data_IF_148065999280
#
_entry.id   IF_148065999280
#
_cell.length_a   1.000
_cell.length_b   1.000
_cell.length_c   1.000
_cell.angle_alpha   90.00
_cell.angle_beta   90.00
_cell.angle_gamma   90.00
#
_symmetry.space_group_name_H-M   'P 1'
#
loop_
_entity.id
_entity.type
_entity.pdbx_description
1 polymer ?
#
# COMPACT_ATOMS: atom_id res chain seq x y z
N UNK A 1 -5.02 41.29 37.07
CA UNK A 1 -5.36 40.11 37.90
C UNK A 1 -4.46 39.11 37.12
N UNK A 2 -2.87 38.67 37.73
CA UNK A 2 -2.20 37.80 37.68
C UNK A 2 -2.25 36.28 37.37
N UNK A 3 -2.62 35.52 36.48
CA UNK A 3 -2.84 34.05 36.93
C UNK A 3 -1.05 33.87 36.56
N UNK A 4 -0.51 32.94 37.81
CA UNK A 4 0.62 32.21 38.13
C UNK A 4 0.60 31.20 37.70
N UNK A 5 0.97 30.36 36.59
CA UNK A 5 0.71 28.87 36.11
C UNK A 5 1.99 28.20 36.84
N UNK A 6 2.00 27.46 38.18
CA UNK A 6 3.01 26.28 38.76
C UNK A 6 2.59 25.41 37.71
N UNK A 7 3.96 25.42 36.76
CA UNK A 7 4.42 23.89 36.16
C UNK A 7 5.22 23.26 37.19
N UNK A 8 4.40 22.46 37.39
CA UNK A 8 4.66 21.08 38.61
C UNK A 8 5.64 20.20 37.25
N UNK A 9 6.94 20.42 37.75
CA UNK A 9 8.23 19.43 37.22
C UNK A 9 8.33 17.82 37.77
N UNK A 10 7.15 16.81 37.22
CA UNK A 10 7.87 15.52 37.67
C UNK A 10 7.48 14.66 36.30
N UNK A 11 8.67 14.99 35.81
CA UNK A 11 8.52 14.21 34.62
C UNK A 11 9.40 13.01 35.00
N UNK A 12 9.64 11.97 34.73
CA UNK A 12 10.44 10.56 34.87
C UNK A 12 11.94 11.08 34.42
N UNK A 13 12.69 10.60 35.11
CA UNK A 13 14.32 10.55 34.82
C UNK A 13 14.55 9.54 33.89
N UNK A 14 15.11 9.90 32.43
CA UNK A 14 14.68 9.10 31.43
C UNK A 14 16.87 8.90 31.47
N UNK A 15 16.76 7.98 32.12
CA UNK A 15 18.42 7.27 32.04
C UNK A 15 18.38 7.29 30.35
N UNK A 16 19.43 8.47 30.11
CA UNK A 16 20.33 8.26 28.89
C UNK A 16 21.37 6.69 29.25
N UNK A 17 21.35 5.85 28.37
CA UNK A 17 22.06 4.82 28.05
C UNK A 17 23.43 5.38 27.35
N UNK A 18 24.43 5.30 27.99
CA UNK A 18 25.19 6.61 27.97
C UNK A 18 26.13 6.47 26.58
N UNK A 19 26.27 7.11 25.83
CA UNK A 19 27.08 7.16 24.65
C UNK A 19 28.30 6.55 24.63
N UNK A 20 28.49 5.62 24.04
CA UNK A 20 29.94 4.91 23.86
C UNK A 20 31.20 6.25 23.44
N UNK A 21 31.54 6.14 24.90
CA UNK A 21 32.76 6.91 25.10
C UNK A 21 33.59 6.30 24.36
N UNK A 22 34.27 6.42 23.13
CA UNK A 22 35.48 7.05 22.64
C UNK A 22 36.05 5.54 23.05
N UNK A 23 36.43 4.59 21.83
CA UNK A 23 37.63 3.98 21.36
C UNK A 23 38.61 4.49 21.49
N UNK A 24 39.63 3.98 22.82
CA UNK A 24 41.16 4.87 23.31
C UNK A 24 41.69 4.35 21.77
N UNK A 25 42.65 4.87 20.86
CA UNK A 25 43.65 4.95 20.51
C UNK A 25 44.16 3.16 19.65
N UNK A 26 44.68 2.88 21.32
CA UNK A 26 44.48 1.38 21.22
C UNK A 26 43.46 0.42 20.79
N UNK A 27 42.91 0.87 20.63
CA UNK A 27 41.51 -0.17 20.55
C UNK A 27 41.32 -0.19 19.01
N UNK A 28 41.11 0.95 18.16
CA UNK A 28 41.44 0.64 17.26
C UNK A 28 42.63 0.15 16.60
N UNK A 29 43.82 0.33 17.10
CA UNK A 29 44.90 -0.50 16.44
C UNK A 29 44.73 -1.94 16.44
N UNK A 30 44.27 -2.48 17.75
CA UNK A 30 43.71 -3.55 17.95
C UNK A 30 43.31 -4.42 16.88
N UNK A 31 42.18 -3.22 16.58
CA UNK A 31 41.14 -4.03 15.47
C UNK A 31 41.59 -3.75 14.37
N UNK A 32 42.16 -2.98 14.01
CA UNK A 32 42.88 -2.82 12.64
C UNK A 32 43.76 -4.30 12.37
N UNK A 33 44.77 -4.34 13.83
CA UNK A 33 45.39 -5.87 13.31
C UNK A 33 45.26 -6.65 13.32
N UNK A 34 44.28 -6.82 13.96
CA UNK A 34 43.32 -8.48 14.17
C UNK A 34 42.44 -8.48 12.77
N UNK A 35 41.71 -7.25 12.00
CA UNK A 35 41.33 -7.24 10.99
C UNK A 35 41.99 -7.68 9.50
N UNK A 36 43.56 -6.84 9.92
CA UNK A 36 44.55 -7.29 9.01
C UNK A 36 45.07 -8.87 9.15
N UNK A 37 45.16 -9.40 10.31
CA UNK A 37 45.46 -10.94 10.03
C UNK A 37 44.43 -11.96 9.28
N UNK A 38 43.67 -11.24 9.81
CA UNK A 38 42.03 -12.06 9.65
C UNK A 38 42.08 -12.08 7.74
N UNK A 39 42.63 -10.86 7.14
CA UNK A 39 42.46 -10.75 5.95
C UNK A 39 43.84 -11.25 4.92
N UNK A 40 44.57 -11.87 6.07
CA UNK A 40 46.19 -11.55 5.06
C UNK A 40 46.81 -13.55 5.32
N UNK A 41 46.39 -13.94 6.43
CA UNK A 41 46.66 -15.23 6.46
C UNK A 41 45.24 -16.31 6.39
N UNK A 42 45.96 -16.86 4.83
CA UNK A 42 44.90 -17.95 4.55
C UNK A 42 44.67 -19.25 5.34
N UNK A 43 45.31 -19.25 6.29
CA UNK A 43 44.25 -20.12 7.36
C UNK A 43 43.05 -19.05 8.02
N UNK A 44 43.39 -18.25 8.61
CA UNK A 44 42.27 -17.67 9.16
C UNK A 44 41.23 -17.03 8.41
N UNK A 45 41.08 -16.91 7.12
CA UNK A 45 40.79 -16.77 6.17
C UNK A 45 39.61 -18.20 5.37
N UNK A 46 40.37 -18.86 6.09
CA UNK A 46 39.71 -20.58 5.94
C UNK A 46 38.62 -20.61 7.31
N UNK A 47 39.12 -20.22 8.28
CA UNK A 47 38.41 -20.47 9.47
C UNK A 47 37.42 -19.37 9.41
N UNK A 48 37.38 -18.31 9.11
CA UNK A 48 36.34 -17.29 8.75
C UNK A 48 34.90 -17.76 7.50
N UNK A 49 35.24 -18.61 6.63
CA UNK A 49 34.58 -19.02 5.68
C UNK A 49 33.68 -20.30 5.96
N UNK A 50 34.21 -20.69 7.43
CA UNK A 50 33.80 -22.35 7.71
C UNK A 50 32.62 -21.19 9.27
N UNK A 51 33.23 -20.55 9.94
CA UNK A 51 32.55 -19.75 10.79
C UNK A 51 30.96 -19.09 10.00
N UNK A 52 31.47 -17.94 8.73
CA UNK A 52 30.41 -17.91 8.27
C UNK A 52 29.35 -18.64 7.38
N UNK A 53 29.76 -20.00 6.94
CA UNK A 53 29.17 -21.10 6.38
C UNK A 53 27.89 -21.08 7.46
N UNK A 54 28.76 -21.61 8.67
CA UNK A 54 27.90 -22.18 9.51
C UNK A 54 26.40 -21.64 10.22
N UNK A 55 26.82 -19.71 10.08
CA UNK A 55 26.03 -18.70 10.68
C UNK A 55 25.42 -18.88 9.64
N UNK A 56 25.22 -18.29 8.18
CA UNK A 56 24.39 -18.59 7.19
C UNK A 56 23.57 -20.06 7.10
N UNK A 57 24.10 -21.36 7.40
CA UNK A 57 23.41 -22.17 7.50
C UNK A 57 22.25 -22.41 9.12
N UNK A 58 22.93 -21.64 10.03
CA UNK A 58 22.51 -21.56 11.40
C UNK A 58 20.93 -20.54 11.43
N UNK A 59 21.52 -19.65 10.45
CA UNK A 59 20.13 -18.57 10.52
C UNK A 59 18.64 -18.75 9.62
N UNK A 60 19.52 -20.08 8.10
CA UNK A 60 18.65 -20.56 7.66
C UNK A 60 17.42 -21.48 8.37
N UNK A 61 18.16 -22.15 9.12
CA UNK A 61 17.47 -23.16 9.85
C UNK A 61 16.60 -22.25 10.46
N UNK A 62 17.06 -21.85 11.24
CA UNK A 62 16.38 -20.78 12.76
C UNK A 62 14.51 -19.77 11.74
N UNK A 63 15.04 -19.29 10.57
CA UNK A 63 14.36 -19.09 9.61
C UNK A 63 13.31 -19.81 9.46
N UNK A 64 13.92 -21.46 8.73
CA UNK A 64 12.75 -22.29 8.43
C UNK A 64 11.88 -22.74 10.01
N UNK A 65 12.79 -22.87 10.97
CA UNK A 65 11.98 -23.39 11.99
C UNK A 65 10.79 -22.24 12.89
N UNK A 66 11.64 -21.20 12.53
CA UNK A 66 11.00 -20.13 13.43
C UNK A 66 10.49 -18.80 12.15
N UNK A 67 10.92 -18.72 11.22
CA UNK A 67 9.99 -17.73 10.23
C UNK A 67 8.77 -17.71 10.42
N UNK A 68 7.98 -17.05 10.53
CA UNK A 68 7.01 -16.29 10.65
C UNK A 68 5.77 -17.93 10.59
N UNK A 69 5.44 -18.14 11.41
CA UNK A 69 4.19 -19.23 12.12
C UNK A 69 3.18 -18.68 12.18
N UNK A 70 3.16 -17.06 12.32
CA UNK A 70 2.41 -16.09 12.66
C UNK A 70 1.52 -15.48 11.54
N UNK A 71 2.28 -14.99 10.25
CA UNK A 71 1.85 -15.36 9.15
C UNK A 71 1.40 -16.04 8.31
N UNK A 72 0.53 -16.97 8.69
CA UNK A 72 -0.53 -18.02 8.00
C UNK A 72 -1.65 -16.70 7.30
N UNK A 73 -1.92 -16.75 5.82
CA UNK A 73 -2.62 -15.38 5.82
C UNK A 73 -4.27 -16.31 6.39
N UNK A 74 -4.39 -14.59 7.03
CA UNK A 74 -6.22 -15.30 7.54
C UNK A 74 -6.91 -15.39 5.98
N UNK A 75 -7.75 -16.89 6.34
CA UNK A 75 -8.02 -17.18 5.20
C UNK A 75 -9.48 -16.43 4.36
N UNK A 76 -9.07 -15.08 4.08
CA UNK A 76 -9.67 -13.67 3.54
C UNK A 76 -10.54 -14.47 2.58
N UNK A 77 -11.69 -14.07 3.04
CA UNK A 77 -13.43 -14.41 2.26
C UNK A 77 -13.19 -14.65 0.71
N UNK A 78 -12.64 -15.90 0.35
CA UNK A 78 -12.12 -16.15 -1.21
C UNK A 78 -13.04 -16.06 -1.85
N UNK A 79 -14.57 -15.95 -1.69
CA UNK A 79 -15.69 -15.65 -2.42
C UNK A 79 -15.95 -14.43 -2.83
N UNK A 80 -15.15 -13.32 -2.84
CA UNK A 80 -14.59 -11.86 -3.02
C UNK A 80 -13.95 -11.69 -4.26
N UNK A 81 -12.99 -12.02 -4.07
CA UNK A 81 -11.57 -12.18 -4.33
C UNK A 81 -11.63 -13.51 -5.91
N UNK A 82 -12.58 -14.05 -6.00
CA UNK A 82 -12.42 -15.54 -6.96
C UNK A 82 -12.33 -14.41 -8.67
N UNK A 83 -12.84 -13.19 -8.22
CA UNK A 83 -12.59 -12.89 -9.66
C UNK A 83 -12.19 -12.06 -9.90
N UNK A 84 -11.15 -11.77 -9.26
CA UNK A 84 -9.64 -10.71 -9.15
C UNK A 84 -8.51 -11.45 -9.11
N UNK A 85 -7.51 -11.45 -10.32
CA UNK A 85 -6.39 -11.91 -10.03
C UNK A 85 -5.20 -10.83 -9.67
N UNK A 86 -5.01 -11.44 -8.36
CA UNK A 86 -3.86 -10.65 -7.79
C UNK A 86 -2.44 -11.50 -8.22
N UNK A 87 -1.13 -10.35 -8.79
CA UNK A 87 -0.20 -11.01 -8.68
C UNK A 87 0.87 -10.00 -7.91
N UNK A 88 1.48 -10.70 -6.94
CA UNK A 88 2.32 -10.23 -5.74
C UNK A 88 3.69 -9.96 -6.83
N UNK A 89 3.75 -8.72 -6.90
CA UNK A 89 5.43 -7.91 -7.81
C UNK A 89 6.95 -8.14 -6.66
N UNK A 90 6.21 -7.78 -5.61
CA UNK A 90 7.70 -7.31 -4.45
C UNK A 90 7.18 -7.39 -3.11
N UNK A 91 7.29 -8.20 -2.06
CA UNK A 91 6.99 -7.80 -0.89
C UNK A 91 7.96 -7.53 0.21
N UNK A 92 8.96 -6.70 -0.49
CA UNK A 92 10.12 -6.19 0.35
C UNK A 92 9.91 -4.48 -0.26
N UNK A 93 10.09 -3.99 1.28
CA UNK A 93 9.85 -2.37 1.46
C UNK A 93 10.36 -1.47 0.72
N UNK A 94 10.95 -1.33 -0.27
CA UNK A 94 11.68 -0.07 -1.24
C UNK A 94 10.38 0.59 -2.03
N UNK A 95 11.07 1.50 -0.83
CA UNK A 95 10.55 2.75 -1.98
C UNK A 95 10.64 3.27 -3.50
N UNK A 96 11.62 3.01 -4.11
CA UNK A 96 11.90 2.63 -5.22
C UNK A 96 11.30 0.99 -6.20
N UNK A 97 10.53 1.84 -7.29
CA UNK A 97 9.94 0.86 -8.05
C UNK A 97 11.35 -0.10 -8.84
N UNK A 98 12.14 -1.02 -8.31
CA UNK A 98 13.05 -1.56 -9.30
C UNK A 98 11.80 -2.54 -10.37
N UNK A 99 11.40 -1.93 -11.13
CA UNK A 99 10.34 -2.73 -12.03
C UNK A 99 11.64 -3.59 -13.17
N UNK A 100 12.61 -3.45 -12.95
CA UNK A 100 13.87 -4.47 -13.83
C UNK A 100 14.10 -5.43 -13.14
N UNK A 101 14.17 -4.86 -11.96
CA UNK A 101 14.33 -6.26 -10.53
C UNK A 101 13.19 -7.21 -10.53
N UNK A 102 11.86 -6.83 -10.57
CA UNK A 102 10.58 -7.00 -10.24
C UNK A 102 10.13 -8.83 -11.74
N UNK A 103 10.91 -8.29 -12.87
CA UNK A 103 10.87 -9.33 -13.72
C UNK A 103 11.61 -10.62 -13.48
N UNK A 104 12.09 -10.94 -12.59
CA UNK A 104 12.46 -12.48 -12.40
C UNK A 104 11.54 -13.00 -11.86
N UNK A 105 10.55 -12.53 -11.01
CA UNK A 105 9.40 -12.93 -9.85
C UNK A 105 8.79 -13.71 -10.68
N UNK A 106 8.38 -12.70 -11.70
CA UNK A 106 6.82 -12.57 -12.88
C UNK A 106 7.28 -14.44 -13.44
N UNK A 107 8.30 -15.05 -13.11
CA UNK A 107 8.75 -16.38 -13.87
C UNK A 107 7.77 -17.36 -13.89
N UNK A 108 6.44 -16.95 -12.76
CA UNK A 108 5.46 -17.98 -12.25
C UNK A 108 3.76 -18.10 -12.86
N UNK A 109 4.08 -17.01 -13.75
CA UNK A 109 2.72 -17.17 -15.22
C UNK A 109 3.08 -17.71 -15.64
N UNK A 110 1.72 -18.30 -16.77
CA UNK A 110 2.28 -19.36 -18.03
C UNK A 110 2.60 -18.07 -19.32
N UNK A 111 3.16 -18.81 -20.29
CA UNK A 111 3.72 -17.92 -21.34
C UNK A 111 3.23 -16.91 -22.17
N UNK A 112 2.05 -16.31 -22.67
CA UNK A 112 1.24 -15.85 -23.28
C UNK A 112 0.97 -14.54 -22.23
N UNK A 113 0.19 -14.98 -20.96
CA UNK A 113 -0.18 -13.83 -20.47
C UNK A 113 1.09 -13.29 -19.78
N UNK A 114 1.87 -14.00 -19.26
CA UNK A 114 3.28 -13.35 -18.80
C UNK A 114 4.11 -12.46 -19.90
N UNK A 115 4.00 -12.87 -21.39
CA UNK A 115 4.60 -12.10 -22.16
C UNK A 115 4.27 -10.43 -22.10
N UNK A 116 2.34 -10.95 -22.17
CA UNK A 116 1.92 -9.72 -21.89
C UNK A 116 2.25 -8.53 -21.18
N UNK A 117 2.19 -9.00 -19.84
CA UNK A 117 2.60 -8.49 -18.46
C UNK A 117 4.36 -7.81 -18.72
N UNK A 118 5.05 -8.67 -18.56
CA UNK A 118 6.20 -8.21 -18.94
C UNK A 118 6.26 -6.99 -19.69
N UNK A 119 5.66 -7.08 -20.75
CA UNK A 119 5.96 -6.13 -22.37
C UNK A 119 5.13 -4.98 -21.16
N UNK A 120 3.54 -4.60 -21.00
CA UNK A 120 3.04 -3.76 -20.28
C UNK A 120 4.16 -3.29 -19.30
N UNK A 121 4.96 -4.27 -17.98
CA UNK A 121 5.74 -3.46 -17.07
C UNK A 121 6.61 -2.95 -17.87
N UNK A 122 7.22 -3.33 -19.06
CA UNK A 122 8.60 -2.66 -19.57
C UNK A 122 8.04 -1.73 -20.41
N UNK A 123 6.82 -1.07 -20.52
CA UNK A 123 6.23 -0.04 -21.20
C UNK A 123 6.41 0.70 -20.13
N UNK A 124 5.85 0.73 -18.71
CA UNK A 124 5.35 1.66 -17.91
C UNK A 124 6.07 1.59 -16.82
N UNK A 125 7.83 1.15 -16.77
CA UNK A 125 8.75 1.23 -16.19
C UNK A 125 9.91 2.47 -16.31
N UNK A 126 9.94 2.91 -17.75
CA UNK A 126 10.51 3.71 -18.28
C UNK A 126 9.72 5.55 -18.27
N UNK A 127 8.17 4.89 -17.86
CA UNK A 127 6.80 5.97 -18.37
C UNK A 127 7.27 6.93 -16.98
N UNK A 128 7.23 6.23 -15.88
CA UNK A 128 7.22 6.13 -14.12
C UNK A 128 8.56 6.53 -13.45
N UNK A 129 9.13 7.52 -13.56
CA UNK A 129 10.32 7.39 -12.51
C UNK A 129 10.10 7.63 -11.09
N UNK A 130 11.06 6.61 -10.61
CA UNK A 130 10.38 7.21 -9.33
C UNK A 130 10.28 8.49 -8.70
N UNK A 131 10.99 9.42 -9.65
CA UNK A 131 10.94 10.71 -9.45
C UNK A 131 9.44 11.27 -9.25
N UNK A 132 8.64 11.11 -10.36
CA UNK A 132 7.43 10.94 -10.96
C UNK A 132 6.33 10.35 -9.59
N UNK A 133 6.57 8.84 -9.57
CA UNK A 133 5.94 8.69 -8.29
C UNK A 133 6.35 9.41 -6.95
N UNK A 134 7.11 9.87 -6.77
CA UNK A 134 7.60 10.23 -5.41
C UNK A 134 6.71 11.95 -5.68
N UNK A 135 6.77 12.24 -6.74
CA UNK A 135 6.14 13.81 -7.00
C UNK A 135 4.55 13.40 -6.49
N UNK A 136 3.87 12.55 -7.19
CA UNK A 136 2.72 12.28 -6.86
C UNK A 136 2.35 12.27 -5.10
N UNK A 137 3.14 11.18 -5.03
CA UNK A 137 2.82 10.81 -3.22
C UNK A 137 2.89 12.01 -2.54
N UNK A 138 4.22 13.19 -2.41
CA UNK A 138 4.07 14.58 -1.92
C UNK A 138 2.83 15.08 -2.30
N UNK A 139 2.40 15.04 -3.13
CA UNK A 139 1.15 15.94 -3.46
C UNK A 139 0.11 15.82 -2.93
N UNK A 140 0.15 14.84 -2.37
CA UNK A 140 -1.37 14.00 -2.34
C UNK A 140 -1.62 13.42 -0.61
N UNK A 141 -0.38 12.31 -0.15
CA UNK A 141 -0.20 12.05 1.28
C UNK A 141 0.03 13.39 2.06
N UNK A 142 -0.53 13.46 3.52
CA UNK A 142 -0.51 14.43 4.60
C UNK A 142 1.17 13.73 4.95
N UNK A 143 2.11 15.27 5.54
CA UNK A 143 3.43 15.11 5.67
C UNK A 143 4.13 14.04 6.47
N UNK A 144 3.04 13.82 7.60
CA UNK A 144 3.50 12.53 8.41
C UNK A 144 3.42 10.83 8.03
N UNK A 145 2.40 10.38 6.93
CA UNK A 145 2.47 9.32 6.22
C UNK A 145 3.27 9.49 5.35
N UNK A 146 3.45 10.30 4.09
CA UNK A 146 4.81 10.57 3.50
C UNK A 146 6.04 10.38 4.30
N UNK A 147 6.65 11.25 5.01
CA UNK A 147 7.79 10.66 5.83
C UNK A 147 7.71 9.22 6.68
N UNK A 148 6.60 8.39 6.85
CA UNK A 148 6.89 7.05 7.32
C UNK A 148 7.00 6.28 6.84
N UNK A 149 6.35 6.58 5.37
CA UNK A 149 6.59 5.79 3.93
C UNK A 149 7.92 5.71 3.33
N UNK A 150 8.47 6.73 3.68
CA UNK A 150 9.70 7.44 3.22
C UNK A 150 11.20 6.43 3.92
N UNK A 151 10.73 6.46 5.08
CA UNK A 151 12.05 6.51 5.92
C UNK A 151 11.90 4.79 6.38
N UNK A 152 10.11 3.95 6.18
CA UNK A 152 10.27 3.01 6.79
C UNK A 152 9.80 1.68 5.99
N UNK A 153 9.24 2.26 4.59
CA UNK A 153 8.38 1.73 3.94
C UNK A 153 6.69 1.34 4.13
N UNK A 154 6.28 1.46 5.56
CA UNK A 154 5.28 1.29 5.93
C UNK A 154 4.03 2.47 5.90
N UNK A 155 2.83 2.40 6.12
CA UNK A 155 2.02 3.31 5.90
C UNK A 155 0.96 2.58 7.11
N UNK A 156 0.64 4.04 8.59
CA UNK A 156 0.12 3.46 9.80
C UNK A 156 0.61 2.29 10.07
N UNK A 157 1.95 1.86 10.20
CA UNK A 157 2.48 0.62 10.59
C UNK A 157 2.18 -0.53 10.15
N UNK A 158 1.47 -0.59 8.77
CA UNK A 158 1.73 -1.65 8.10
C UNK A 158 2.42 -1.73 6.83
N UNK A 159 2.91 -2.44 6.25
CA UNK A 159 4.02 -2.96 5.50
C UNK A 159 3.40 -3.02 3.86
N UNK A 160 3.80 -1.70 3.11
CA UNK A 160 2.89 -1.24 1.76
C UNK A 160 4.01 -2.23 0.80
N UNK A 161 3.30 -2.96 -0.01
CA UNK A 161 3.74 -3.87 -1.10
C UNK A 161 3.18 -3.69 -2.17
N UNK A 162 3.85 -3.76 -3.52
CA UNK A 162 3.13 -3.67 -5.14
C UNK A 162 3.08 -4.96 -5.58
N UNK A 163 1.22 -4.63 -5.69
CA UNK A 163 0.99 -5.97 -6.65
C UNK A 163 0.42 -5.51 -8.24
N UNK A 164 0.34 -6.11 -8.63
CA UNK A 164 -0.81 -6.29 -9.94
C UNK A 164 -2.11 -6.97 -10.20
N UNK A 165 -3.31 -6.07 -9.99
CA UNK A 165 -4.56 -6.50 -10.08
C UNK A 165 -5.00 -6.73 -11.16
N UNK A 166 -5.28 -7.52 -12.17
CA UNK A 166 -6.46 -7.48 -12.97
C UNK A 166 -8.05 -7.68 -12.68
N UNK A 167 -8.82 -6.70 -12.57
CA UNK A 167 -9.96 -7.13 -12.57
C UNK A 167 -10.71 -7.05 -14.24
N UNK A 168 -11.48 -8.10 -13.58
CA UNK A 168 -12.36 -8.77 -15.15
C UNK A 168 -13.56 -7.47 -15.17
N UNK A 169 -14.17 -7.97 -16.28
CA UNK A 169 -15.04 -6.97 -16.69
C UNK A 169 -16.57 -7.09 -15.46
N UNK A 170 -17.66 -6.27 -15.13
CA UNK A 170 -18.42 -6.14 -14.40
C UNK A 170 -18.16 -6.54 -13.20
N UNK A 171 -16.93 -6.44 -12.48
CA UNK A 171 -16.79 -6.48 -11.51
C UNK A 171 -17.23 -5.13 -10.56
N UNK A 172 -16.99 -5.60 -8.67
CA UNK A 172 -16.59 -4.41 -7.97
C UNK A 172 -16.02 -4.98 -6.50
N UNK A 173 -15.40 -4.34 -5.91
CA UNK A 173 -15.14 -4.57 -4.82
C UNK A 173 -16.27 -4.09 -4.07
N UNK A 174 -16.46 -4.86 -2.20
CA UNK A 174 -17.05 -4.09 -1.45
C UNK A 174 -16.93 -2.48 -1.18
N UNK A 175 -17.65 -2.15 -0.36
CA UNK A 175 -17.74 -0.87 -0.02
C UNK A 175 -16.75 -0.80 1.42
N UNK A 176 -15.45 -0.21 1.41
CA UNK A 176 -14.32 -0.42 2.45
C UNK A 176 -13.79 0.84 2.70
N UNK A 177 -13.15 1.18 3.62
CA UNK A 177 -11.66 1.85 4.60
C UNK A 177 -10.79 1.50 4.14
N UNK A 178 -9.99 2.42 3.84
CA UNK A 178 -8.24 1.99 4.22
C UNK A 178 -7.77 2.15 5.33
N UNK A 179 -7.22 1.25 5.80
CA UNK A 179 -6.76 1.16 7.60
C UNK A 179 -5.19 1.75 7.53
N UNK A 180 -4.51 1.93 6.28
CA UNK A 180 -2.86 2.36 5.48
C UNK A 180 -3.23 3.10 3.97
N UNK A 181 -2.30 3.87 3.41
CA UNK A 181 -2.92 4.47 2.02
C UNK A 181 -2.47 3.87 1.27
N UNK A 182 -3.29 4.31 0.62
CA UNK A 182 -3.08 2.94 -1.12
C UNK A 182 -2.94 3.96 -2.23
N UNK A 183 -2.23 3.35 -3.35
CA UNK A 183 -2.05 4.09 -4.65
C UNK A 183 -1.86 3.07 -5.50
N UNK A 184 -3.03 3.78 -6.88
CA UNK A 184 -3.80 2.75 -7.61
C UNK A 184 -2.86 3.73 -9.19
N UNK A 185 -2.27 2.78 -10.14
CA UNK A 185 -2.29 3.29 -11.77
C UNK A 185 -3.02 2.44 -11.82
N UNK A 186 -3.75 2.75 -13.25
CA UNK A 186 -4.71 2.64 -13.99
C UNK A 186 -3.70 1.96 -15.42
N UNK A 187 -3.30 0.80 -15.39
CA UNK A 187 -2.02 0.75 -16.42
C UNK A 187 -2.98 0.41 -17.77
N UNK A 188 -4.42 -0.25 -17.40
CA UNK A 188 -5.09 -0.40 -19.06
C UNK A 188 -6.70 -0.57 -18.43
N UNK A 189 -7.88 -0.49 -19.29
CA UNK A 189 -9.04 0.03 -19.84
C UNK A 189 -9.16 1.29 -18.17
N UNK A 190 -10.48 1.04 -17.75
CA UNK A 190 -10.88 2.18 -16.54
C UNK A 190 -11.99 1.43 -15.83
N UNK A 191 -11.19 1.90 -14.50
CA UNK A 191 -11.64 1.94 -13.12
C UNK A 191 -12.96 2.95 -12.53
N UNK A 192 -13.92 2.72 -12.57
CA UNK A 192 -14.98 3.95 -11.83
C UNK A 192 -14.89 3.71 -10.23
N UNK A 193 -15.08 4.94 -9.59
CA UNK A 193 -14.88 4.90 -7.88
C UNK A 193 -16.22 6.00 -7.50
N UNK A 194 -16.85 5.16 -6.63
CA UNK A 194 -17.69 6.70 -5.94
C UNK A 194 -16.97 6.02 -4.29
N UNK A 195 -16.85 7.86 -3.91
CA UNK A 195 -15.89 8.10 -2.86
C UNK A 195 -16.40 9.28 -2.12
N UNK A 196 -16.71 8.50 -0.66
CA UNK A 196 -17.05 9.30 0.32
C UNK A 196 -16.21 10.62 0.59
N UNK A 197 -16.53 11.96 0.28
CA UNK A 197 -15.84 13.33 0.23
C UNK A 197 -16.19 14.06 1.76
N UNK A 198 -16.49 13.49 2.64
CA UNK A 198 -16.76 14.22 4.04
C UNK A 198 -15.59 13.47 4.93
N UNK A 199 -15.21 14.52 5.49
CA UNK A 199 -14.08 14.15 7.00
C UNK A 199 -14.89 12.81 7.75
N UNK A 200 -14.16 11.49 7.20
CA UNK A 200 -13.97 10.89 8.34
C UNK A 200 -12.76 11.37 8.77
N UNK A 201 -12.68 11.45 10.88
CA UNK A 201 -11.86 11.25 11.30
C UNK A 201 -10.66 10.49 10.86
N UNK A 202 -9.79 11.04 9.77
CA UNK A 202 -8.50 10.26 9.34
C UNK A 202 -7.31 10.10 10.04
N UNK A 203 -7.60 10.04 11.38
CA UNK A 203 -6.48 10.04 11.80
C UNK A 203 -6.31 9.21 13.27
N UNK A 204 -7.60 8.32 13.55
CA UNK A 204 -7.45 6.90 14.69
C UNK A 204 -8.27 6.04 13.93
N UNK A 205 -7.67 5.77 12.48
CA UNK A 205 -7.96 4.22 12.19
C UNK A 205 -7.09 2.84 12.64
N UNK A 206 -7.55 2.02 13.43
CA UNK A 206 -6.89 1.05 14.41
C UNK A 206 -6.73 0.36 12.82
N UNK A 207 -5.23 -0.13 12.66
CA UNK A 207 -4.91 -0.41 11.49
C UNK A 207 -5.22 -2.09 11.36
N UNK A 208 -5.23 -2.83 12.59
CA UNK A 208 -5.67 -4.09 12.73
C UNK A 208 -7.51 -4.29 13.06
N UNK A 209 -8.62 -2.98 12.89
CA UNK A 209 -9.61 -3.22 12.78
C UNK A 209 -10.38 -3.88 11.11
N UNK A 210 -10.51 -4.82 11.04
CA UNK A 210 -11.36 -5.39 10.00
C UNK A 210 -12.74 -4.50 9.85
N UNK A 211 -13.34 -3.97 10.59
CA UNK A 211 -14.30 -3.15 10.73
C UNK A 211 -14.50 -2.04 10.16
N UNK A 212 -15.06 -1.66 9.00
CA UNK A 212 -14.70 0.09 8.62
C UNK A 212 -15.95 0.59 9.38
N UNK A 213 -15.62 2.19 9.03
CA UNK A 213 -16.51 2.70 10.18
C UNK A 213 -18.17 3.16 10.17
N UNK A 214 -19.21 3.25 10.64
CA UNK A 214 -19.96 2.80 10.68
C UNK A 214 -20.43 4.17 9.59
N UNK A 215 -21.54 4.40 8.45
CA UNK A 215 -21.58 5.06 7.96
C UNK A 215 -23.43 5.59 7.64
N UNK A 216 -23.86 4.85 8.55
CA UNK A 216 -25.25 5.39 8.88
C UNK A 216 -25.74 6.41 9.35
N UNK A 217 -24.84 7.27 10.03
CA UNK A 217 -24.89 8.33 10.33
C UNK A 217 -24.36 9.75 9.97
N UNK A 218 -23.48 9.15 9.33
CA UNK A 218 -22.68 9.90 8.39
C UNK A 218 -23.52 11.49 6.94
N UNK A 219 -23.48 12.13 7.29
CA UNK A 219 -24.14 13.73 6.12
C UNK A 219 -22.79 13.39 4.82
N UNK A 220 -21.76 12.64 4.64
CA UNK A 220 -21.18 12.81 3.45
C UNK A 220 -21.81 12.61 2.10
N UNK A 221 -20.94 13.47 1.58
CA UNK A 221 -21.63 13.41 -0.56
C UNK A 221 -20.80 12.56 -0.72
N UNK A 222 -21.31 11.54 -1.80
CA UNK A 222 -20.35 10.63 -2.81
C UNK A 222 -20.25 11.25 -3.91
N UNK A 223 -18.86 11.28 -4.73
CA UNK A 223 -18.71 11.46 -5.50
C UNK A 223 -17.88 10.76 -6.55
N UNK A 224 -18.76 10.63 -7.68
CA UNK A 224 -18.08 9.64 -9.08
C UNK A 224 -17.22 10.35 -9.67
N UNK A 225 -15.76 9.30 -9.53
CA UNK A 225 -14.58 9.47 -10.74
C UNK A 225 -14.63 8.20 -11.65
N UNK A 226 -13.75 8.89 -12.73
CA UNK A 226 -13.59 7.30 -13.44
C UNK A 226 -12.09 7.59 -13.69
N UNK A 227 -11.15 7.00 -13.40
CA UNK A 227 -9.73 6.49 -13.65
C UNK A 227 -9.73 5.93 -15.07
N UNK A 228 -9.21 6.73 -15.64
CA UNK A 228 -8.64 6.08 -17.43
C UNK A 228 -7.37 5.23 -17.06
N UNK A 229 -6.51 4.63 -18.42
CA UNK A 229 -5.56 4.29 -18.66
C UNK A 229 -4.42 5.24 -18.53
N UNK A 230 -3.28 5.22 -18.04
CA UNK A 230 -2.44 6.06 -17.18
C UNK A 230 -3.08 7.04 -16.00
N UNK A 231 -3.79 7.09 -16.00
CA UNK A 231 -4.28 7.75 -14.11
C UNK A 231 -4.08 7.09 -13.44
N UNK A 232 -3.54 8.12 -12.12
CA UNK A 232 -2.99 7.93 -10.81
C UNK A 232 -4.37 7.97 -10.03
N UNK A 233 -4.63 6.79 -9.06
CA UNK A 233 -5.93 6.97 -8.04
C UNK A 233 -5.05 7.14 -6.52
N UNK A 234 -5.21 7.86 -5.24
CA UNK A 234 -4.84 7.83 -4.03
C UNK A 234 -6.00 7.62 -3.13
N UNK A 235 -5.67 7.04 -2.43
CA UNK A 235 -6.64 7.31 -0.71
C UNK A 235 -5.82 6.77 0.35
N UNK A 236 -5.64 8.08 1.12
CA UNK A 236 -5.53 8.23 2.02
C UNK A 236 -5.89 7.13 3.54
N UNK A 237 -5.44 7.29 4.29
CA UNK A 237 -6.13 6.55 5.97
C UNK A 237 -7.73 6.82 6.17
N UNK A 238 -8.18 5.99 6.32
CA UNK A 238 -9.74 6.66 6.71
C UNK A 238 -10.48 6.99 5.02
N UNK A 239 -10.03 7.09 4.17
CA UNK A 239 -10.72 7.18 3.26
C UNK A 239 -11.34 5.75 2.85
N UNK A 240 -13.02 6.57 2.61
CA UNK A 240 -13.80 5.39 1.93
C UNK A 240 -14.59 5.40 0.72
N UNK A 241 -14.38 4.14 0.22
CA UNK A 241 -14.64 4.46 -1.68
C UNK A 241 -15.34 2.76 -2.05
N UNK A 242 -16.05 2.88 -2.74
CA UNK A 242 -16.31 1.29 -3.75
C UNK A 242 -15.81 1.77 -5.10
N UNK A 243 -15.02 0.76 -5.76
CA UNK A 243 -14.37 0.72 -7.11
C UNK A 243 -15.00 -0.56 -8.04
N UNK A 244 -15.80 -0.16 -8.72
CA UNK A 244 -16.13 -1.21 -9.83
C UNK A 244 -15.73 -0.83 -11.60
N UNK A 245 -15.52 -2.26 -12.69
CA UNK A 245 -15.63 -1.78 -13.86
C UNK A 245 -16.95 -1.64 -14.30
N UNK A 246 -16.50 -1.52 -16.14
CA UNK A 246 -17.52 -1.47 -16.74
C UNK A 246 -18.33 -3.20 -17.07
N UNK A 247 -19.72 -3.07 -17.59
CA UNK A 247 -20.10 -4.32 -18.03
C UNK A 247 -18.76 -5.04 -18.98
N UNK A 248 -18.66 -4.31 -19.58
CA UNK A 248 -17.82 -5.03 -21.03
C UNK A 248 -16.46 -4.96 -21.02
N UNK A 249 -16.07 -3.95 -19.92
CA UNK A 249 -14.55 -3.91 -19.62
C UNK A 249 -14.03 -4.19 -18.44
N UNK A 250 -13.12 -4.56 -18.53
CA UNK A 250 -12.03 -5.03 -16.97
C UNK A 250 -11.33 -4.07 -17.16
N UNK A 251 -9.83 -3.79 -16.24
CA UNK A 251 -8.88 -3.42 -16.25
C UNK A 251 -7.42 -3.90 -15.64
N UNK A 252 -6.43 -3.88 -15.52
CA UNK A 252 -4.86 -4.28 -14.82
C UNK A 252 -4.65 -2.60 -14.50
N UNK A 253 -4.88 -3.04 -12.91
CA UNK A 253 -4.07 -2.24 -11.62
C UNK A 253 -3.08 -2.18 -11.58
N UNK A 254 -1.62 -1.41 -11.51
CA UNK A 254 -0.42 -1.48 -10.25
C UNK A 254 -0.59 -0.66 -9.44
N UNK A 255 -0.86 -1.71 -8.17
CA UNK A 255 -1.34 -1.00 -7.04
C UNK A 255 -0.27 -1.46 -5.66
N UNK A 256 -0.25 0.09 -5.44
CA UNK A 256 0.74 0.04 -3.86
C UNK A 256 0.32 0.07 -2.46
N UNK A 257 -0.10 -0.83 -1.65
CA UNK A 257 -1.16 -0.93 -0.41
C UNK A 257 -0.05 -2.13 -0.12
N UNK A 258 -1.21 -2.90 1.59
CA UNK A 258 -0.37 -3.26 2.39
C UNK A 258 -1.48 -5.05 2.31
N UNK A 259 -2.59 -5.12 1.38
CA UNK A 259 -3.25 -5.91 1.54
C UNK A 259 -4.61 -5.97 2.29
N UNK A 260 -4.29 -4.81 3.00
CA UNK A 260 -5.80 -5.05 4.13
C UNK A 260 -6.63 -3.73 4.06
N UNK A 261 -7.77 -4.03 3.54
CA UNK A 261 -9.09 -3.32 3.93
C UNK A 261 -10.00 -3.00 4.69
N UNK A 262 -10.29 -2.36 5.33
CA UNK A 262 -11.39 -2.78 6.22
C UNK A 262 -12.92 -2.47 5.81
N UNK A 263 -13.63 -3.60 5.92
CA UNK A 263 -14.90 -3.96 5.03
C UNK A 263 -16.09 -3.12 5.98
N UNK A 264 -16.76 -2.39 5.14
CA UNK A 264 -18.16 -1.81 5.76
C UNK A 264 -19.69 -2.91 5.29
N UNK A 265 -20.14 -3.20 6.10
CA UNK A 265 -20.97 -4.27 6.29
C UNK A 265 -22.40 -3.39 5.69
N UNK A 266 -22.97 -4.25 4.80
CA UNK A 266 -24.31 -2.96 3.79
C UNK A 266 -25.26 -2.70 4.58
N UNK A 267 -25.74 -3.28 6.05
CA UNK A 267 -26.27 -2.50 7.35
C UNK A 267 -26.01 -1.38 7.19
N UNK A 268 -24.54 -0.82 7.25
CA UNK A 268 -24.36 0.15 7.85
C UNK A 268 -23.77 1.25 6.48
N UNK A 269 -24.21 0.74 5.47
CA UNK A 269 -24.09 2.18 4.63
C UNK A 269 -25.39 3.07 4.87
N UNK A 270 -25.07 4.31 4.59
CA UNK A 270 -25.98 5.67 4.44
C UNK A 270 -27.37 5.07 3.34
N UNK A 271 -28.39 5.09 4.47
CA UNK A 271 -29.74 4.70 3.61
C UNK A 271 -30.34 5.64 2.31
N UNK A 272 -29.39 6.35 1.87
CA UNK A 272 -29.74 7.16 0.63
C UNK A 272 -28.37 6.53 -0.33
N UNK A 273 -27.79 6.14 -0.07
CA UNK A 273 -26.32 5.39 -1.05
C UNK A 273 -27.09 3.94 -1.48
N UNK A 274 -27.65 3.55 -2.60
CA UNK A 274 -27.94 2.23 -2.98
C UNK A 274 -26.92 2.14 -4.10
N UNK A 275 -25.73 1.09 -3.29
CA UNK A 275 -24.61 1.07 -4.79
C UNK A 275 -24.64 0.52 -5.78
N UNK A 276 -26.16 -0.47 -5.93
CA UNK A 276 -26.77 -1.26 -7.01
C UNK A 276 -27.27 -0.21 -8.33
N UNK A 277 -28.02 0.54 -7.56
CA UNK A 277 -28.85 1.39 -8.31
C UNK A 277 -27.54 2.63 -8.75
N UNK A 278 -26.12 3.15 -8.02
CA UNK A 278 -25.56 4.30 -8.31
C UNK A 278 -24.39 3.54 -9.67
N UNK A 279 -24.00 2.13 -9.50
CA UNK A 279 -23.33 1.56 -10.24
C UNK A 279 -24.09 1.35 -11.96
N UNK A 280 -25.38 1.18 -11.39
CA UNK A 280 -26.17 0.46 -12.83
C UNK A 280 -26.56 1.85 -13.47
N UNK A 281 -26.79 2.76 -12.80
CA UNK A 281 -27.08 4.19 -13.35
C UNK A 281 -25.76 4.34 -14.17
N UNK A 282 -24.34 4.60 -13.70
CA UNK A 282 -23.23 5.11 -14.88
C UNK A 282 -23.24 4.03 -15.47
N UNK A 283 -22.93 1.94 -15.58
CA UNK A 283 -23.13 1.36 -16.81
C UNK A 283 -23.42 1.78 -17.77
N UNK A 284 -25.19 2.45 -17.88
CA UNK A 284 -26.20 2.78 -18.72
C UNK A 284 -25.71 3.83 -19.69
N UNK A 285 -24.26 4.56 -19.12
CA UNK A 285 -24.51 5.58 -19.17
C UNK A 285 -23.21 5.30 -20.61
N UNK A 286 -22.46 4.28 -19.96
CA UNK A 286 -20.93 3.75 -20.68
C UNK A 286 -21.09 3.22 -21.74
N UNK A 287 -22.52 2.38 -22.06
CA UNK A 287 -23.04 1.89 -23.27
C UNK A 287 -22.85 2.72 -24.62
N UNK A 288 -23.02 4.28 -24.35
CA UNK A 288 -22.87 4.69 -25.59
C UNK A 288 -21.77 5.61 -25.62
N UNK A 289 -20.50 5.56 -25.14
CA UNK A 289 -19.13 6.81 -24.81
C UNK A 289 -17.96 5.72 -25.93
N UNK A 290 -18.45 5.26 -27.25
CA UNK A 290 -17.44 5.13 -27.79
C UNK A 290 -15.85 5.49 -28.10
N UNK A 291 -16.15 7.20 -28.04
CA UNK A 291 -15.01 8.36 -27.48
C UNK A 291 -14.73 8.80 -26.64
N UNK A 292 -13.67 9.01 -26.18
CA UNK A 292 -13.10 8.86 -24.70
C UNK A 292 -13.29 10.42 -24.85
N UNK A 293 -14.48 11.22 -24.38
CA UNK A 293 -14.43 12.20 -23.42
C UNK A 293 -14.60 12.21 -21.98
N UNK A 294 -13.80 12.08 -20.77
CA UNK A 294 -14.14 11.93 -19.79
C UNK A 294 -14.73 13.49 -18.76
N UNK A 295 -15.68 12.90 -18.87
CA UNK A 295 -16.30 14.68 -18.19
C UNK A 295 -16.18 13.53 -16.89
N UNK A 296 -15.67 14.35 -15.64
CA UNK A 296 -16.26 14.50 -14.36
C UNK A 296 -17.31 14.54 -13.90
N UNK A 297 -17.97 13.78 -13.05
CA UNK A 297 -19.51 14.04 -12.99
C UNK A 297 -19.63 14.27 -11.52
N UNK A 298 -19.74 15.57 -11.13
CA UNK A 298 -20.62 15.79 -9.69
C UNK A 298 -22.12 15.32 -9.76
N UNK A 299 -22.26 14.52 -8.89
CA UNK A 299 -23.70 13.93 -8.74
C UNK A 299 -24.52 15.10 -7.97
N UNK A 300 -25.59 15.93 -8.47
CA UNK A 300 -26.27 16.83 -7.76
C UNK A 300 -27.09 16.07 -6.21
N UNK A 301 -26.17 16.33 -5.43
CA UNK A 301 -26.61 16.03 -4.05
C UNK A 301 -28.44 16.65 -4.25
N UNK A 302 -29.27 15.63 -3.41
CA UNK A 302 -30.74 15.65 -3.35
C UNK A 302 -31.00 16.76 -2.57
N UNK A 303 -31.21 18.60 -3.20
CA UNK A 303 -31.22 19.42 -2.55
C UNK A 303 -32.92 19.17 -1.96
N UNK A 304 -32.43 18.90 -0.50
CA UNK A 304 -33.88 18.80 0.22
C UNK A 304 -34.73 19.63 0.16
N UNK A 305 -35.76 19.47 -0.91
CA UNK A 305 -36.99 20.91 -0.42
C UNK A 305 -37.42 21.33 0.98
N UNK A 306 -36.52 22.43 1.01
CA UNK A 306 -37.03 23.67 2.49
C UNK A 306 -38.21 24.06 2.02
#
# INVERSE_FOLDING_TARGET
MNIDIETNSDSPEIIFLGDPQVTSEGDLNLYNTLLNRLTTDPFALGICAILCSFLVSGLSVLFILYGDKDNEPEEEDENEFKSIKIIHLIDQPSTAINLPAILPSINLLSNPQKKALLATIKKISPAYSNKEVYSKLKQILPPSELSEFLQTGLSNSQKLKWDLMEVQPNQRFSLHAHPNAEMILCVKGRIHEFRLTSSIPTTTFDPDDPEGPPLDSHDGTWEHRTLLENQWLINTIGSVHITFTDKESGCLLLVLWSGKHAKIEEELYPKDFNVDERVGECQKECVGCGRGGGRDFFLPGKDKDV
#
